data_IF_722916993502
#
_entry.id   IF_722916993502
#
_cell.length_a   1.000
_cell.length_b   1.000
_cell.length_c   1.000
_cell.angle_alpha   90.00
_cell.angle_beta   90.00
_cell.angle_gamma   90.00
#
_symmetry.space_group_name_H-M   'P 1'
#
loop_
_entity.id
_entity.type
_entity.pdbx_description
1 polymer ?
#
# COMPACT_ATOMS: atom_id res chain seq x y z
N UNK A 1 -21.77 12.07 2.59
CA UNK A 1 -21.27 13.55 2.07
C UNK A 1 -19.61 12.91 1.23
N UNK A 2 -19.38 12.24 2.09
CA UNK A 2 -17.67 11.78 1.48
C UNK A 2 -17.88 11.27 0.28
N UNK A 3 -19.09 10.20 -0.09
CA UNK A 3 -19.23 10.10 -1.81
C UNK A 3 -19.28 10.92 -2.43
N UNK A 4 -19.85 11.96 -2.17
CA UNK A 4 -20.07 12.77 -3.02
C UNK A 4 -18.91 14.10 -2.97
N UNK A 5 -18.05 13.94 -2.22
CA UNK A 5 -16.72 14.80 -2.34
C UNK A 5 -15.59 13.86 -2.89
N UNK A 6 -15.46 12.64 -2.99
CA UNK A 6 -15.03 11.65 -3.64
C UNK A 6 -15.11 11.82 -4.79
N UNK A 7 -16.22 11.94 -5.63
CA UNK A 7 -16.56 11.90 -7.15
C UNK A 7 -16.64 13.42 -7.56
N UNK A 8 -16.50 14.75 -6.66
CA UNK A 8 -16.25 15.79 -7.21
C UNK A 8 -15.03 16.25 -7.62
N UNK A 9 -14.16 15.58 -6.61
CA UNK A 9 -12.47 15.48 -6.69
C UNK A 9 -12.22 14.46 -7.81
N UNK A 10 -12.57 13.24 -7.95
CA UNK A 10 -12.56 12.35 -9.17
C UNK A 10 -12.91 13.46 -10.49
N UNK A 11 -14.46 14.50 -10.25
CA UNK A 11 -14.56 14.60 -11.55
C UNK A 11 -13.81 15.96 -11.97
N UNK A 12 -13.10 16.63 -11.14
CA UNK A 12 -12.39 18.07 -11.27
C UNK A 12 -10.92 17.93 -11.84
N UNK A 13 -10.02 16.88 -11.66
CA UNK A 13 -9.40 15.46 -11.98
C UNK A 13 -9.46 14.90 -13.26
N UNK A 14 -10.29 14.99 -13.62
CA UNK A 14 -10.70 14.19 -14.82
C UNK A 14 -10.57 15.06 -16.22
N UNK A 15 -9.12 14.86 -17.07
CA UNK A 15 -9.52 15.41 -18.37
C UNK A 15 -10.06 14.52 -19.03
N UNK A 16 -10.32 15.05 -20.56
CA UNK A 16 -10.90 14.39 -21.49
C UNK A 16 -9.90 13.15 -21.91
N UNK A 17 -8.70 12.88 -21.84
CA UNK A 17 -8.16 11.75 -22.01
C UNK A 17 -7.74 10.89 -20.91
N UNK A 18 -8.02 11.54 -19.33
CA UNK A 18 -7.80 10.34 -18.76
C UNK A 18 -8.87 9.59 -18.34
N UNK A 19 -8.15 8.21 -18.79
CA UNK A 19 -8.96 7.18 -18.42
C UNK A 19 -8.69 5.82 -17.28
N UNK A 20 -9.55 6.09 -16.04
CA UNK A 20 -9.27 5.15 -15.14
C UNK A 20 -9.47 3.90 -15.09
N UNK A 21 -8.08 3.08 -16.01
CA UNK A 21 -8.08 1.89 -16.95
C UNK A 21 -7.38 0.82 -15.51
N UNK A 22 -6.72 1.42 -14.48
CA UNK A 22 -6.04 0.71 -13.71
C UNK A 22 -6.47 1.61 -12.70
N UNK A 23 -6.59 0.93 -11.10
CA UNK A 23 -6.99 0.45 -10.27
C UNK A 23 -5.97 -0.40 -9.11
N UNK A 24 -5.91 0.56 -8.50
CA UNK A 24 -4.88 -0.26 -7.46
C UNK A 24 -5.43 -0.21 -6.41
N UNK A 25 -5.70 -1.40 -5.36
CA UNK A 25 -6.78 -1.55 -4.07
C UNK A 25 -5.61 -2.23 -3.40
N UNK A 26 -5.40 -2.06 -2.14
CA UNK A 26 -5.38 -2.89 -0.76
C UNK A 26 -6.07 -2.44 0.31
N UNK A 27 -5.53 -3.07 0.96
CA UNK A 27 -6.44 -3.06 2.75
C UNK A 27 -5.01 -2.59 4.18
N UNK A 28 -5.46 -2.18 4.71
CA UNK A 28 -5.43 -1.63 6.23
C UNK A 28 -5.69 -1.77 7.28
N UNK A 29 -5.60 -2.35 8.60
CA UNK A 29 -5.72 -2.29 9.73
C UNK A 29 -5.11 -0.49 10.56
N UNK A 30 -6.62 -0.24 10.51
CA UNK A 30 -6.20 0.79 11.80
C UNK A 30 -6.80 0.95 13.50
N UNK A 31 -6.25 0.69 14.16
CA UNK A 31 -5.90 0.31 15.69
C UNK A 31 -7.20 1.43 17.00
N UNK A 32 -7.36 1.26 17.60
CA UNK A 32 -8.55 1.90 18.17
C UNK A 32 -7.80 2.02 19.71
N UNK A 33 -7.78 3.25 20.56
CA UNK A 33 -7.63 3.30 21.83
C UNK A 33 -9.21 3.12 22.29
N UNK A 34 -9.53 2.03 23.17
CA UNK A 34 -10.86 1.80 23.49
C UNK A 34 -11.72 0.68 22.27
N UNK A 35 -12.99 1.09 22.56
CA UNK A 35 -13.82 0.35 22.18
C UNK A 35 -14.19 0.57 20.63
N UNK A 36 -13.91 1.62 20.10
CA UNK A 36 -13.76 1.77 18.54
C UNK A 36 -15.16 1.71 17.92
N UNK A 37 -15.83 2.73 18.36
CA UNK A 37 -17.24 2.56 18.00
C UNK A 37 -18.18 1.45 18.20
N UNK A 38 -19.29 1.48 17.30
CA UNK A 38 -20.63 0.63 17.93
C UNK A 38 -20.53 -0.53 17.01
N UNK A 39 -19.90 -0.42 15.50
CA UNK A 39 -19.40 -1.35 14.95
C UNK A 39 -18.49 -1.52 14.05
N UNK A 40 -17.44 -0.11 13.87
CA UNK A 40 -16.32 -1.05 13.72
C UNK A 40 -15.30 -1.07 14.10
N UNK A 41 -15.27 -0.96 15.46
CA UNK A 41 -14.00 -1.59 16.11
C UNK A 41 -14.23 -2.87 16.43
N UNK A 42 -13.57 -3.68 15.67
CA UNK A 42 -13.70 -5.22 15.87
C UNK A 42 -12.30 -6.06 16.07
N UNK A 43 -12.16 -6.65 17.10
CA UNK A 43 -11.13 -7.87 16.73
C UNK A 43 -11.06 -8.69 15.28
N UNK A 44 -9.86 -8.60 14.90
CA UNK A 44 -9.58 -9.12 13.43
C UNK A 44 -8.12 -9.66 13.72
N UNK A 45 -7.52 -9.26 12.01
CA UNK A 45 -6.51 -10.05 11.51
C UNK A 45 -5.95 -8.96 11.43
N UNK A 46 -4.91 -8.49 12.15
CA UNK A 46 -3.98 -7.04 12.50
C UNK A 46 -2.96 -6.96 11.79
N UNK A 47 -2.90 -6.05 10.64
CA UNK A 47 -1.51 -5.95 9.60
C UNK A 47 -0.58 -5.60 10.60
N UNK A 48 -0.66 -4.82 11.52
CA UNK A 48 0.29 -4.18 12.62
C UNK A 48 0.64 -4.87 13.65
N UNK A 49 0.22 -6.44 13.56
CA UNK A 49 0.56 -7.15 14.60
C UNK A 49 0.45 -6.76 15.65
N UNK A 50 -0.58 -6.12 16.21
CA UNK A 50 -1.69 -5.78 17.46
C UNK A 50 -3.09 -6.58 17.55
N UNK A 51 -3.11 -7.78 17.73
CA UNK A 51 -4.47 -8.34 17.90
C UNK A 51 -5.08 -8.51 18.91
N UNK A 52 -4.36 -7.74 19.97
CA UNK A 52 -4.64 -6.88 21.41
C UNK A 52 -5.58 -5.97 21.44
N UNK A 53 -5.62 -5.31 19.98
CA UNK A 53 -6.43 -4.01 19.97
C UNK A 53 -7.49 -4.41 19.52
N UNK A 54 -8.76 -3.73 19.19
CA UNK A 54 -9.83 -2.93 18.65
C UNK A 54 -9.12 -2.37 17.28
N UNK A 55 -9.72 -2.61 15.94
CA UNK A 55 -9.59 -2.35 14.64
C UNK A 55 -10.49 -2.03 13.79
N UNK A 56 -10.33 -1.38 12.82
CA UNK A 56 -11.30 -1.19 11.12
C UNK A 56 -10.23 -1.31 10.51
N UNK A 57 -10.78 -1.99 8.98
CA UNK A 57 -9.84 -1.77 7.87
C UNK A 57 -10.82 -0.91 6.92
N UNK A 58 -9.67 -0.60 6.97
CA UNK A 58 -9.35 0.75 5.58
C UNK A 58 -9.14 -0.04 4.54
N UNK A 59 -9.81 0.11 3.11
CA UNK A 59 -9.36 0.29 1.95
C UNK A 59 -9.23 1.67 1.16
N UNK A 60 -7.76 2.21 0.65
CA UNK A 60 -7.57 2.98 -0.33
C UNK A 60 -7.45 2.56 -1.90
N UNK A 61 -8.17 2.79 -2.99
CA UNK A 61 -7.90 2.88 -4.26
C UNK A 61 -7.22 4.23 -4.82
N UNK A 62 -6.19 3.89 -5.69
CA UNK A 62 -4.96 5.00 -6.24
C UNK A 62 -5.80 4.76 -8.03
N UNK A 63 -5.28 5.44 -8.59
CA UNK A 63 -4.88 5.22 -10.08
C UNK A 63 -4.37 5.13 -10.58
N UNK A 64 -4.11 4.79 -11.81
CA UNK A 64 -2.60 4.49 -12.54
C UNK A 64 -1.66 5.28 -12.03
N UNK A 65 -1.41 6.43 -12.18
CA UNK A 65 -0.88 7.75 -11.68
C UNK A 65 -0.43 7.81 -9.97
N UNK A 66 -0.99 6.71 -9.15
CA UNK A 66 -1.15 7.08 -7.81
C UNK A 66 -1.92 7.69 -6.97
N UNK A 67 -2.63 8.62 -7.80
CA UNK A 67 -3.57 9.51 -7.35
C UNK A 67 -4.75 8.60 -6.19
N UNK A 68 -4.77 9.05 -4.90
CA UNK A 68 -6.08 8.41 -4.36
C UNK A 68 -7.40 8.84 -4.78
N UNK A 69 -8.35 8.01 -5.35
CA UNK A 69 -9.35 8.39 -5.91
C UNK A 69 -10.78 7.66 -4.68
N UNK A 70 -10.89 6.92 -4.08
CA UNK A 70 -11.61 6.62 -3.01
C UNK A 70 -11.17 5.96 -1.48
N UNK A 71 -11.66 5.96 -0.67
CA UNK A 71 -11.94 4.91 0.58
C UNK A 71 -12.57 4.16 1.00
N UNK A 72 -12.80 3.07 1.71
CA UNK A 72 -13.37 2.46 2.35
C UNK A 72 -13.44 1.75 3.60
N UNK A 73 -14.51 1.63 4.16
CA UNK A 73 -14.00 1.02 5.92
C UNK A 73 -15.19 0.44 5.96
N UNK A 74 -14.61 -0.88 6.72
CA UNK A 74 -15.34 -2.31 7.34
C UNK A 74 -15.72 -2.11 8.74
N UNK A 75 -15.54 -2.99 9.44
CA UNK A 75 -15.68 -3.88 10.80
C UNK A 75 -14.07 -4.27 10.97
N UNK A 76 -13.24 -4.35 11.93
CA UNK A 76 -11.91 -5.18 11.93
C UNK A 76 -11.85 -6.59 12.27
N UNK A 77 -13.20 -6.95 11.73
CA UNK A 77 -12.78 -8.44 11.50
C UNK A 77 -13.45 -8.91 10.31
N UNK A 78 -13.30 -7.64 9.55
CA UNK A 78 -13.54 -8.26 7.99
C UNK A 78 -12.54 -8.58 7.25
N UNK A 79 -12.92 -9.62 6.37
CA UNK A 79 -11.41 -10.27 5.85
C UNK A 79 -11.66 -9.53 4.58
N UNK A 80 -10.62 -9.75 3.98
CA UNK A 80 -9.98 -8.67 2.71
C UNK A 80 -10.34 -9.43 1.61
N UNK A 81 -10.36 -10.63 1.67
CA UNK A 81 -11.06 -11.42 0.10
C UNK A 81 -12.03 -10.94 -0.10
N UNK A 82 -13.24 -10.70 0.75
CA UNK A 82 -14.69 -9.57 0.74
C UNK A 82 -15.13 -8.87 0.65
N UNK A 83 -13.60 -7.54 0.03
CA UNK A 83 -13.85 -6.54 0.17
C UNK A 83 -13.72 -6.25 -1.59
N UNK A 84 -13.16 -6.79 -2.23
CA UNK A 84 -12.84 -6.40 -3.69
C UNK A 84 -13.56 -6.21 -4.25
N UNK A 85 -14.08 -7.12 -4.51
CA UNK A 85 -15.30 -6.90 -5.49
C UNK A 85 -16.68 -6.05 -5.54
N UNK A 86 -16.76 -6.34 -3.74
CA UNK A 86 -17.91 -5.00 -3.67
C UNK A 86 -17.61 -3.55 -4.26
N UNK A 87 -16.07 -3.49 -3.98
CA UNK A 87 -15.30 -2.47 -4.05
C UNK A 87 -15.48 -1.94 -5.47
N UNK A 88 -15.23 -2.91 -6.25
CA UNK A 88 -14.73 -2.40 -7.33
C UNK A 88 -16.53 -1.86 -8.15
N UNK A 89 -17.38 -3.03 -7.52
CA UNK A 89 -18.83 -2.64 -8.25
C UNK A 89 -19.37 -1.03 -7.90
N UNK A 90 -18.89 -0.88 -6.69
CA UNK A 90 -19.25 0.70 -6.17
C UNK A 90 -18.50 1.41 -7.09
N UNK A 91 -17.14 1.39 -7.05
CA UNK A 91 -16.11 2.50 -7.82
C UNK A 91 -16.91 2.88 -9.47
N UNK A 92 -17.47 1.70 -10.30
CA UNK A 92 -17.90 1.63 -11.56
C UNK A 92 -18.88 1.97 -11.47
N UNK A 93 -20.02 1.99 -10.65
CA UNK A 93 -21.26 2.49 -10.27
C UNK A 93 -20.67 4.00 -10.18
N UNK A 94 -19.76 4.69 -9.26
CA UNK A 94 -19.86 6.51 -8.74
C UNK A 94 -19.61 6.97 -9.86
N UNK A 95 -18.32 6.49 -10.23
CA UNK A 95 -17.51 7.24 -11.48
C UNK A 95 -17.87 7.07 -13.02
N UNK A 96 -18.81 6.43 -12.94
CA UNK A 96 -19.49 6.08 -14.49
C UNK A 96 -18.02 5.60 -15.49
N UNK A 97 -17.10 4.55 -14.59
CA UNK A 97 -16.30 3.50 -15.07
C UNK A 97 -16.59 2.58 -16.10
N UNK A 98 -16.19 2.62 -17.52
CA UNK A 98 -16.72 0.99 -18.00
C UNK A 98 -15.71 -0.07 -18.41
N UNK A 99 -14.57 0.23 -18.24
CA UNK A 99 -13.03 -0.32 -18.25
C UNK A 99 -12.37 -0.57 -16.95
N UNK A 100 -12.07 -1.45 -16.31
CA UNK A 100 -11.15 -1.15 -15.17
C UNK A 100 -10.40 -2.41 -14.82
N UNK A 101 -9.11 -2.28 -14.56
CA UNK A 101 -8.22 -3.12 -14.51
C UNK A 101 -7.99 -3.43 -13.25
N UNK A 102 -8.21 -4.70 -12.53
CA UNK A 102 -8.14 -4.71 -10.74
C UNK A 102 -6.48 -5.07 -10.61
N UNK A 103 -5.59 -4.05 -9.94
CA UNK A 103 -4.60 -4.52 -9.11
C UNK A 103 -4.48 -4.90 -8.07
N UNK A 104 -4.14 -6.14 -7.58
CA UNK A 104 -4.26 -6.29 -6.32
C UNK A 104 -3.45 -7.62 -5.62
N UNK A 105 -2.67 -7.38 -3.93
CA UNK A 105 -2.26 -8.43 -3.45
C UNK A 105 -3.17 -9.82 -3.49
N UNK A 106 -1.61 -10.75 -3.65
CA UNK A 106 -2.59 -12.02 -3.59
C UNK A 106 -3.24 -12.55 -1.61
N UNK A 107 -3.80 -11.50 -0.71
CA UNK A 107 -4.05 -11.62 0.34
C UNK A 107 -5.74 -10.98 -0.15
N UNK A 108 -6.10 -10.87 -0.90
CA UNK A 108 -7.17 -10.21 -1.53
C UNK A 108 -7.89 -11.35 -2.00
N UNK A 109 -7.15 -12.40 -3.00
CA UNK A 109 -7.78 -13.22 -4.23
C UNK A 109 -8.09 -14.77 -2.89
N UNK A 110 -9.53 -15.02 -3.35
CA UNK A 110 -9.67 -16.14 -3.12
C UNK A 110 -10.43 -16.82 -4.69
N UNK A 111 -10.79 -18.29 -4.56
CA UNK A 111 -11.06 -18.69 -6.15
C UNK A 111 -12.29 -18.10 -6.68
N UNK A 112 -13.35 -17.95 -5.51
CA UNK A 112 -14.32 -17.12 -5.22
C UNK A 112 -14.57 -15.48 -6.19
N UNK A 113 -13.71 -15.03 -5.40
CA UNK A 113 -13.30 -13.15 -5.47
C UNK A 113 -12.52 -13.57 -7.52
N UNK A 114 -11.68 -14.61 -7.50
CA UNK A 114 -11.68 -15.06 -9.08
C UNK A 114 -12.73 -15.13 -9.96
N UNK A 115 -13.99 -16.11 -9.64
CA UNK A 115 -14.73 -16.29 -10.56
C UNK A 115 -16.00 -14.74 -10.65
N UNK A 116 -15.99 -14.42 -9.86
CA UNK A 116 -16.69 -13.22 -9.96
C UNK A 116 -15.77 -12.11 -10.22
N UNK A 117 -14.45 -11.76 -10.56
CA UNK A 117 -14.00 -10.67 -11.65
C UNK A 117 -13.78 -11.58 -12.78
N UNK A 118 -13.97 -12.31 -13.37
CA UNK A 118 -14.18 -13.21 -14.68
C UNK A 118 -15.74 -13.52 -14.78
N UNK A 119 -16.31 -13.49 -14.40
CA UNK A 119 -17.78 -13.03 -14.46
C UNK A 119 -18.06 -11.59 -14.82
N UNK A 120 -17.76 -10.77 -13.93
CA UNK A 120 -18.08 -9.26 -14.45
C UNK A 120 -17.26 -9.04 -15.59
N UNK A 121 -16.30 -9.74 -16.60
CA UNK A 121 -15.25 -9.86 -17.31
C UNK A 121 -14.12 -8.39 -16.98
N UNK A 122 -13.91 -7.97 -15.90
CA UNK A 122 -12.66 -7.11 -15.23
C UNK A 122 -11.51 -7.87 -15.50
N UNK A 123 -10.84 -6.67 -16.36
CA UNK A 123 -9.61 -6.79 -16.24
C UNK A 123 -8.64 -6.76 -14.90
N UNK A 124 -7.56 -7.88 -15.06
CA UNK A 124 -6.95 -7.92 -13.40
C UNK A 124 -5.37 -8.13 -14.02
N UNK A 125 -4.83 -7.69 -13.13
CA UNK A 125 -3.54 -8.29 -12.90
C UNK A 125 -3.03 -8.75 -10.69
N UNK A 126 -3.09 -9.52 -10.59
CA UNK A 126 -2.95 -10.15 -9.79
C UNK A 126 -1.66 -10.97 -8.80
N UNK A 127 -1.41 -10.75 -8.17
CA UNK A 127 -0.48 -11.69 -7.09
C UNK A 127 -0.93 -13.10 -6.46
N UNK A 128 0.03 -13.61 -6.97
CA UNK A 128 -0.01 -15.62 -6.55
C UNK A 128 0.18 -15.70 -5.48
N UNK A 129 -0.35 -16.55 -4.59
CA UNK A 129 0.49 -17.56 -3.08
C UNK A 129 0.96 -18.79 -3.77
N UNK A 130 2.63 -18.33 -4.58
CA UNK A 130 2.99 -19.39 -5.24
C UNK A 130 3.32 -20.27 -3.90
N UNK A 131 3.74 -20.34 -3.16
CA UNK A 131 3.87 -21.37 -1.83
C UNK A 131 2.98 -22.62 -1.83
N UNK A 132 1.80 -22.26 -1.44
CA UNK A 132 0.35 -22.37 -1.49
C UNK A 132 -0.88 -23.10 -2.53
N UNK A 133 -0.62 -22.10 -3.40
CA UNK A 133 -1.38 -22.86 -4.60
C UNK A 133 -0.89 -23.77 -5.28
N UNK A 134 -1.28 -24.99 -5.51
CA UNK A 134 -0.59 -26.28 -5.40
C UNK A 134 -0.77 -26.41 -7.38
N UNK A 135 -1.30 -25.70 -7.96
CA UNK A 135 -1.18 -25.89 -9.35
C UNK A 135 0.10 -24.87 -9.95
N UNK A 136 -0.24 -23.61 -8.83
CA UNK A 136 1.46 -22.55 -9.31
C UNK A 136 2.65 -23.49 -8.84
N UNK A 137 2.39 -24.04 -7.76
CA UNK A 137 3.76 -24.81 -7.34
C UNK A 137 4.45 -26.09 -8.17
N UNK A 138 3.14 -26.48 -8.50
CA UNK A 138 3.37 -27.67 -9.12
C UNK A 138 3.36 -28.03 -10.71
N UNK A 139 2.55 -26.85 -11.19
CA UNK A 139 2.87 -27.08 -12.89
C UNK A 139 3.12 -25.88 -13.40
N UNK A 140 2.92 -24.41 -12.40
CA UNK A 140 3.39 -22.93 -13.45
C UNK A 140 4.85 -22.86 -13.23
N UNK A 141 5.61 -23.24 -12.01
CA UNK A 141 6.88 -22.94 -11.79
C UNK A 141 7.34 -23.74 -12.05
N UNK A 142 7.02 -25.27 -12.67
CA UNK A 142 8.34 -26.21 -13.30
C UNK A 142 7.95 -26.29 -14.54
N UNK A 143 7.22 -25.01 -14.89
CA UNK A 143 7.01 -25.40 -16.58
C UNK A 143 7.97 -24.99 -17.50
N UNK A 144 8.39 -25.47 -18.60
CA UNK A 144 9.52 -25.45 -19.61
C UNK A 144 9.45 -24.25 -20.37
N UNK A 145 8.90 -23.62 -20.16
CA UNK A 145 8.87 -22.19 -21.07
C UNK A 145 9.97 -21.04 -20.59
N UNK A 146 10.66 -20.46 -21.46
CA UNK A 146 12.45 -19.92 -20.92
C UNK A 146 11.72 -18.59 -20.54
N UNK A 147 12.80 -18.37 -19.83
CA UNK A 147 12.79 -16.98 -18.50
C UNK A 147 13.09 -16.19 -19.80
N UNK A 148 12.94 -14.88 -20.21
CA UNK A 148 13.41 -14.20 -21.14
C UNK A 148 13.75 -12.79 -20.07
N UNK A 149 15.11 -11.91 -20.36
CA UNK A 149 15.56 -11.58 -19.12
C UNK A 149 14.62 -9.55 -20.01
N UNK A 150 14.26 -9.17 -18.09
CA UNK A 150 13.92 -7.80 -18.47
C UNK A 150 14.62 -6.84 -17.49
N UNK A 151 14.76 -5.50 -17.82
CA UNK A 151 15.32 -4.36 -17.45
C UNK A 151 14.02 -3.39 -17.05
N UNK A 152 14.34 -3.10 -16.00
CA UNK A 152 13.75 -2.28 -15.29
C UNK A 152 14.37 -0.96 -15.07
N UNK A 153 14.07 0.14 -15.45
CA UNK A 153 14.95 1.58 -15.00
C UNK A 153 13.97 1.79 -13.66
N UNK A 154 14.89 2.54 -12.34
CA UNK A 154 13.99 3.23 -11.47
C UNK A 154 15.27 3.56 -10.69
N UNK A 155 14.65 5.01 -10.62
CA UNK A 155 15.43 6.35 -10.10
C UNK A 155 17.13 6.29 -10.59
N UNK A 156 16.79 6.35 -12.02
CA UNK A 156 18.12 6.09 -12.66
C UNK A 156 19.08 4.93 -12.77
N UNK A 157 18.69 3.73 -11.90
CA UNK A 157 19.13 2.19 -11.62
C UNK A 157 18.29 1.31 -12.29
N UNK A 158 19.15 0.42 -13.00
CA UNK A 158 18.56 -0.46 -13.92
C UNK A 158 18.89 -1.55 -12.89
N UNK A 159 17.25 -2.23 -12.89
CA UNK A 159 16.92 -3.48 -12.27
C UNK A 159 16.64 -4.91 -13.46
N UNK A 160 17.69 -5.86 -12.91
CA UNK A 160 17.56 -6.83 -14.12
C UNK A 160 16.31 -7.73 -13.47
N UNK A 161 15.74 -8.13 -14.08
CA UNK A 161 14.12 -9.59 -14.04
C UNK A 161 14.46 -10.70 -15.09
N UNK A 162 14.33 -11.37 -14.39
CA UNK A 162 14.02 -12.48 -15.39
C UNK A 162 11.86 -12.86 -15.87
N UNK A 163 11.73 -13.10 -16.13
CA UNK A 163 9.90 -13.78 -16.44
C UNK A 163 10.25 -14.84 -17.65
N UNK A 164 8.64 -15.49 -17.31
CA UNK A 164 8.45 -16.59 -18.05
C UNK A 164 6.71 -16.54 -18.48
N UNK A 165 6.39 -17.06 -19.23
CA UNK A 165 4.83 -16.92 -19.69
C UNK A 165 4.43 -18.04 -19.41
N UNK A 166 3.66 -18.36 -18.84
CA UNK A 166 2.66 -19.87 -19.12
C UNK A 166 1.19 -19.60 -19.50
N UNK A 167 0.59 -20.59 -19.70
CA UNK A 167 -0.48 -20.38 -20.22
C UNK A 167 -0.80 -22.04 -19.71
N UNK A 168 -1.75 -22.02 -18.60
CA UNK A 168 -2.43 -23.41 -17.92
C UNK A 168 -3.94 -22.82 -17.55
N UNK A 169 -4.48 -24.05 -17.95
CA UNK A 169 -5.68 -24.15 -17.73
C UNK A 169 -6.82 -22.69 -18.29
N UNK A 170 -6.55 -22.33 -19.38
CA UNK A 170 -7.18 -20.76 -19.97
C UNK A 170 -6.61 -19.71 -19.07
N UNK A 171 -5.82 -19.51 -18.14
CA UNK A 171 -5.43 -18.42 -17.37
C UNK A 171 -3.67 -18.21 -17.69
N UNK A 172 -3.57 -17.31 -17.44
CA UNK A 172 -1.96 -16.40 -18.43
C UNK A 172 -1.27 -16.32 -16.65
N UNK A 173 -0.40 -16.63 -16.65
CA UNK A 173 0.47 -16.64 -15.61
C UNK A 173 1.67 -15.99 -16.45
N UNK A 174 2.32 -14.73 -14.94
CA UNK A 174 3.59 -14.34 -15.28
C UNK A 174 4.58 -14.43 -14.02
N UNK A 175 5.59 -15.95 -14.30
CA UNK A 175 6.47 -16.17 -13.27
C UNK A 175 7.53 -14.78 -13.64
N UNK A 176 7.72 -14.25 -12.50
CA UNK A 176 9.03 -13.36 -12.52
C UNK A 176 10.28 -13.83 -11.22
N UNK A 177 11.59 -13.39 -11.58
CA UNK A 177 12.80 -13.80 -10.84
C UNK A 177 14.12 -12.71 -10.55
N UNK A 178 14.05 -12.34 -9.76
CA UNK A 178 15.12 -11.09 -9.46
C UNK A 178 16.48 -11.70 -8.58
N UNK A 179 17.52 -12.06 -9.29
CA UNK A 179 18.42 -12.57 -8.43
C UNK A 179 18.73 -11.27 -6.95
N UNK A 180 18.71 -10.05 -7.00
CA UNK A 180 19.05 -9.65 -5.85
C UNK A 180 17.72 -9.92 -4.87
N UNK A 181 17.14 -10.11 -5.23
CA UNK A 181 15.65 -10.69 -4.13
C UNK A 181 16.39 -11.95 -3.56
N UNK A 182 16.47 -13.06 -4.49
CA UNK A 182 16.53 -13.94 -4.26
C UNK A 182 18.02 -14.45 -3.37
N UNK A 183 18.70 -13.55 -3.51
CA UNK A 183 20.03 -13.58 -2.39
C UNK A 183 19.73 -13.09 -0.79
N UNK A 184 18.65 -12.02 -1.19
CA UNK A 184 17.97 -11.73 0.08
C UNK A 184 17.15 -12.92 0.66
N UNK A 185 16.79 -13.09 0.15
CA UNK A 185 15.73 -14.41 0.74
C UNK A 185 16.37 -15.40 1.16
N UNK A 186 17.46 -15.75 0.42
CA UNK A 186 18.21 -16.85 0.77
C UNK A 186 19.34 -16.28 2.26
N UNK A 187 19.63 -15.42 2.22
CA UNK A 187 20.32 -14.91 3.43
C UNK A 187 19.26 -14.64 5.01
N UNK A 188 17.84 -14.31 4.63
CA UNK A 188 16.74 -13.96 5.38
C UNK A 188 16.54 -15.56 5.78
N UNK A 189 16.47 -16.74 4.86
CA UNK A 189 16.32 -17.91 5.45
C UNK A 189 17.63 -18.84 6.14
N UNK A 190 18.92 -18.13 5.96
CA UNK A 190 19.86 -18.93 6.72
C UNK A 190 19.65 -17.93 8.21
N UNK A 191 19.50 -16.93 8.49
CA UNK A 191 19.43 -16.04 9.42
C UNK A 191 18.21 -16.67 10.41
N UNK A 192 17.19 -17.21 9.48
CA UNK A 192 15.96 -17.88 10.53
C UNK A 192 16.25 -19.36 10.75
N UNK A 193 17.17 -20.08 10.11
CA UNK A 193 17.48 -21.30 10.24
C UNK A 193 18.72 -21.51 11.62
N UNK A 194 19.44 -20.47 11.82
CA UNK A 194 20.61 -20.49 12.29
C UNK A 194 19.91 -19.67 13.84
N UNK A 195 18.67 -19.21 13.84
CA UNK A 195 17.80 -18.48 14.76
C UNK A 195 17.20 -19.51 15.68
N UNK A 196 16.15 -20.56 14.99
CA UNK A 196 15.89 -21.88 15.80
C UNK A 196 16.78 -22.91 15.84
N UNK A 197 18.32 -23.20 15.60
CA UNK A 197 19.04 -23.65 15.62
C UNK A 197 19.42 -23.23 17.35
N UNK A 198 19.65 -22.22 17.40
CA UNK A 198 19.19 -21.81 18.71
C UNK A 198 18.61 -21.99 20.12
N UNK A 199 17.47 -21.89 19.57
CA UNK A 199 16.61 -22.10 19.91
C UNK A 199 15.97 -23.47 20.47
N UNK A 200 16.35 -24.09 19.25
CA UNK A 200 16.20 -26.09 19.85
C UNK A 200 17.07 -26.39 20.88
N UNK A 201 18.05 -25.47 20.78
CA UNK A 201 19.22 -26.26 22.22
C UNK A 201 18.85 -25.79 23.08
N UNK A 202 17.86 -24.25 23.41
CA UNK A 202 17.25 -24.03 24.47
C UNK A 202 15.94 -24.76 24.97
N UNK A 203 15.67 -25.53 24.23
CA UNK A 203 14.22 -26.10 24.21
C UNK A 203 13.00 -25.78 23.45
N UNK A 204 11.89 -27.00 23.25
CA UNK A 204 11.40 -26.99 21.41
C UNK A 204 9.79 -25.94 22.89
N UNK A 205 9.45 -25.86 23.51
CA UNK A 205 8.09 -25.24 23.98
C UNK A 205 8.35 -23.63 24.02
N UNK A 206 9.00 -22.69 23.54
CA UNK A 206 9.28 -21.57 22.65
C UNK A 206 9.10 -21.28 21.00
N UNK A 207 8.71 -22.78 20.67
CA UNK A 207 8.20 -22.52 19.15
C UNK A 207 6.93 -23.02 18.61
N UNK A 208 6.15 -23.35 19.88
CA UNK A 208 4.51 -24.07 19.46
C UNK A 208 3.91 -22.60 18.94
N UNK A 209 4.25 -21.67 19.24
CA UNK A 209 3.80 -20.40 19.13
C UNK A 209 3.32 -19.31 18.18
N UNK A 210 4.76 -19.52 17.23
CA UNK A 210 5.36 -19.23 16.29
C UNK A 210 5.45 -20.30 14.67
N UNK A 211 4.06 -19.72 13.94
CA UNK A 211 3.90 -20.02 12.65
C UNK A 211 4.68 -20.07 11.75
N UNK A 212 5.91 -18.74 11.65
CA UNK A 212 6.66 -18.31 10.86
C UNK A 212 8.06 -18.98 10.77
N UNK A 213 8.46 -20.04 12.13
CA UNK A 213 9.58 -21.55 11.89
C UNK A 213 8.85 -22.51 11.78
N UNK A 214 7.87 -22.67 11.95
CA UNK A 214 7.17 -24.12 11.40
C UNK A 214 7.66 -24.48 10.04
N UNK A 215 7.90 -23.75 9.17
CA UNK A 215 7.70 -23.51 7.87
C UNK A 215 8.81 -24.50 7.47
N UNK A 216 9.83 -24.76 8.27
CA UNK A 216 10.94 -25.01 8.54
C UNK A 216 11.25 -26.45 9.41
N UNK A 217 10.27 -26.35 10.28
CA UNK A 217 10.48 -27.60 11.33
C UNK A 217 9.89 -28.78 10.81
N UNK A 218 9.97 -30.22 11.12
CA UNK A 218 9.44 -31.30 11.27
C UNK A 218 8.91 -31.69 13.35
N UNK A 219 8.17 -32.17 12.76
CA UNK A 219 7.42 -32.98 14.21
C UNK A 219 8.17 -34.02 14.25
N UNK A 220 9.36 -34.37 15.61
CA UNK A 220 8.98 -35.85 15.90
C UNK A 220 8.33 -36.16 16.96
N UNK A 221 8.07 -35.73 17.76
CA UNK A 221 6.62 -35.69 18.60
C UNK A 221 6.26 -35.15 19.24
N UNK A 222 4.83 -35.00 19.93
CA UNK A 222 3.65 -34.06 20.47
C UNK A 222 4.39 -32.99 20.53
N UNK A 223 5.82 -32.96 21.61
CA UNK A 223 6.51 -32.30 22.07
C UNK A 223 7.84 -30.85 21.28
N UNK A 224 8.19 -32.61 20.52
CA UNK A 224 9.27 -32.45 19.76
C UNK A 224 9.51 -31.93 18.09
N UNK A 225 10.51 -30.84 17.56
CA UNK A 225 10.58 -30.64 16.72
C UNK A 225 12.43 -30.91 16.19
N UNK A 226 12.26 -31.06 14.66
CA UNK A 226 13.66 -30.67 14.34
C UNK A 226 13.61 -29.78 13.07
N UNK A 227 14.60 -29.75 12.49
CA UNK A 227 15.04 -28.99 11.21
C UNK A 227 14.86 -29.78 10.20
N UNK A 228 13.79 -29.34 9.23
CA UNK A 228 13.83 -30.46 8.15
C UNK A 228 14.65 -29.65 6.66
N UNK A 229 15.44 -30.48 6.87
CA UNK A 229 16.54 -29.77 4.98
C UNK A 229 15.73 -29.92 4.20
N UNK A 230 14.55 -31.03 4.07
CA UNK A 230 13.81 -31.47 3.07
C UNK A 230 12.96 -30.20 2.41
N UNK A 231 12.40 -29.23 3.55
CA UNK A 231 12.16 -27.81 3.63
C UNK A 231 11.99 -26.97 3.09
N UNK A 232 13.75 -26.99 3.71
CA UNK A 232 14.67 -25.55 3.18
C UNK A 232 15.10 -25.68 2.10
N UNK A 233 15.26 -27.20 0.82
CA UNK A 233 15.49 -26.96 0.23
C UNK A 233 13.89 -26.46 -0.78
N UNK A 234 13.17 -27.40 -0.65
CA UNK A 234 11.59 -26.99 -1.08
C UNK A 234 11.66 -25.27 -1.32
N UNK A 235 12.02 -24.76 -0.27
CA UNK A 235 12.16 -23.18 -0.12
C UNK A 235 12.86 -22.28 -0.78
N UNK A 236 14.08 -22.98 -1.20
CA UNK A 236 15.16 -22.18 -2.09
C UNK A 236 14.18 -22.01 -3.16
N UNK A 237 13.60 -23.10 -3.73
CA UNK A 237 12.92 -22.61 -5.34
C UNK A 237 12.26 -21.45 -5.18
N UNK A 238 11.78 -20.96 -4.29
CA UNK A 238 11.00 -19.59 -4.55
C UNK A 238 11.52 -18.41 -4.08
N UNK A 239 13.04 -18.33 -3.94
CA UNK A 239 14.07 -17.33 -4.08
C UNK A 239 14.21 -16.41 -4.79
N UNK A 240 13.80 -15.29 -4.60
CA UNK A 240 13.32 -13.92 -5.51
C UNK A 240 12.42 -13.76 -6.65
N UNK A 241 11.45 -15.00 -6.56
CA UNK A 241 10.03 -15.75 -7.25
C UNK A 241 8.88 -15.00 -7.17
N UNK A 242 8.19 -14.29 -7.51
CA UNK A 242 7.03 -14.01 -7.63
C UNK A 242 6.15 -14.37 -8.80
N UNK A 243 4.39 -14.21 -8.57
CA UNK A 243 3.92 -14.62 -9.73
C UNK A 243 2.47 -13.80 -9.93
N UNK A 244 2.30 -13.12 -11.10
CA UNK A 244 1.36 -12.76 -11.37
C UNK A 244 0.54 -13.83 -12.14
N UNK A 245 -1.24 -13.81 -12.27
CA UNK A 245 -2.54 -14.21 -12.96
C UNK A 245 -2.88 -12.87 -13.37
N UNK A 246 -3.01 -12.72 -14.75
CA UNK A 246 -3.44 -12.18 -15.35
C UNK A 246 -4.38 -11.99 -16.95
N UNK A 247 -5.32 -11.57 -16.83
CA UNK A 247 -6.07 -11.71 -18.44
C UNK A 247 -5.41 -10.43 -19.46
N UNK A 248 -4.89 -9.61 -18.85
CA UNK A 248 -4.47 -8.57 -19.77
C UNK A 248 -3.90 -8.85 -20.62
N UNK A 249 -3.89 -8.71 -21.92
CA UNK A 249 -2.56 -8.56 -23.03
C UNK A 249 -0.95 -7.94 -22.68
N UNK A 250 -1.00 -7.15 -21.57
CA UNK A 250 -0.20 -6.52 -21.77
C UNK A 250 1.36 -7.62 -21.54
N UNK A 251 2.53 -7.17 -21.84
CA UNK A 251 3.76 -8.06 -21.60
C UNK A 251 4.34 -7.95 -20.81
N UNK A 252 5.35 -9.23 -20.28
CA UNK A 252 5.69 -9.32 -18.78
C UNK A 252 6.06 -8.15 -18.10
N UNK A 253 6.53 -7.26 -18.52
CA UNK A 253 7.31 -5.73 -18.19
C UNK A 253 6.08 -5.17 -17.42
N UNK A 254 5.48 -5.12 -18.55
CA UNK A 254 4.05 -3.84 -18.08
C UNK A 254 3.14 -4.45 -16.59
N UNK A 255 3.13 -5.88 -17.05
CA UNK A 255 2.15 -6.26 -15.94
C UNK A 255 2.98 -6.32 -14.69
N UNK A 256 4.51 -6.60 -14.89
CA UNK A 256 5.19 -6.63 -13.85
C UNK A 256 5.60 -5.29 -12.75
N UNK A 257 5.54 -4.72 -14.06
CA UNK A 257 5.39 -2.68 -13.76
C UNK A 257 4.12 -2.38 -13.56
N UNK A 258 3.03 -2.60 -13.49
CA UNK A 258 1.87 -2.16 -12.93
C UNK A 258 1.45 -3.17 -11.45
N UNK A 259 1.82 -4.17 -11.15
CA UNK A 259 1.76 -4.92 -9.50
C UNK A 259 3.08 -4.12 -9.11
N UNK A 260 3.93 -3.80 -9.78
CA UNK A 260 4.76 -3.42 -8.57
C UNK A 260 4.10 -1.76 -7.85
N UNK A 261 3.19 -1.14 -8.77
CA UNK A 261 2.47 0.27 -8.25
C UNK A 261 1.88 -0.19 -6.85
N UNK A 262 1.67 -1.16 -6.66
CA UNK A 262 1.06 -1.44 -5.27
C UNK A 262 1.54 -0.82 -4.11
N UNK A 263 2.90 -1.37 -4.55
CA UNK A 263 3.70 -0.13 -3.04
C UNK A 263 3.16 1.51 -2.69
N UNK A 264 2.71 1.87 -4.02
CA UNK A 264 1.84 3.59 -3.75
C UNK A 264 0.92 3.90 -3.04
N UNK A 265 0.34 2.58 -3.02
CA UNK A 265 -1.24 2.16 -2.28
C UNK A 265 -0.53 1.87 -0.54
N UNK A 266 0.71 1.07 -0.31
CA UNK A 266 1.31 0.92 1.20
C UNK A 266 1.93 1.93 1.69
N UNK A 267 2.64 3.03 0.13
CA UNK A 267 3.06 4.40 1.06
C UNK A 267 1.83 5.03 1.62
N UNK A 268 0.85 5.19 0.83
CA UNK A 268 -0.22 5.87 1.06
C UNK A 268 -0.77 5.53 2.57
N UNK A 269 -0.82 4.44 3.30
CA UNK A 269 -0.89 3.48 4.33
C UNK A 269 -0.07 4.14 5.46
N UNK A 270 1.36 4.21 4.91
CA UNK A 270 2.40 4.68 5.63
C UNK A 270 2.24 6.14 5.70
N UNK A 271 1.93 6.90 5.19
CA UNK A 271 1.51 8.42 5.31
C UNK A 271 0.21 8.37 6.14
N UNK A 272 -0.85 8.15 6.01
CA UNK A 272 -1.87 8.14 6.97
C UNK A 272 -1.90 7.52 8.23
N UNK A 273 -0.93 6.49 8.54
CA UNK A 273 -0.47 5.93 9.87
C UNK A 273 0.33 6.50 11.02
N UNK A 274 1.70 7.27 9.75
CA UNK A 274 2.84 7.69 10.64
C UNK A 274 2.90 9.08 10.49
N UNK A 275 2.81 9.74 9.25
CA UNK A 275 2.38 11.89 9.53
C UNK A 275 1.19 12.15 9.56
N UNK A 276 -0.02 11.45 9.33
CA UNK A 276 -1.03 12.07 9.61
C UNK A 276 -1.46 11.95 10.83
N UNK A 277 -0.81 10.82 11.61
CA UNK A 277 -1.22 10.10 12.75
C UNK A 277 -2.62 9.45 13.18
N UNK A 278 -3.21 8.93 11.99
CA UNK A 278 -4.20 8.53 11.62
C UNK A 278 -4.66 7.72 13.05
N UNK A 279 -4.01 6.78 13.53
CA UNK A 279 -4.28 5.76 14.51
C UNK A 279 -3.06 6.03 15.94
N UNK A 280 -3.54 5.65 17.06
CA UNK A 280 -4.97 5.35 17.38
C UNK A 280 -5.38 6.25 17.34
N UNK A 281 -7.48 5.60 17.03
CA UNK A 281 -8.30 6.44 17.23
C UNK A 281 -8.77 6.22 18.00
N UNK A 282 -9.26 7.29 18.60
CA UNK A 282 -9.86 7.68 20.29
C UNK A 282 -10.99 7.80 19.91
N UNK A 283 -12.06 8.08 19.10
CA UNK A 283 -13.41 8.09 18.94
C UNK A 283 -14.35 6.96 19.16
N UNK A 284 -15.87 7.85 19.24
CA UNK A 284 -16.25 6.35 20.07
C UNK A 284 -17.71 6.09 19.37
N UNK A 285 -18.16 7.19 18.42
CA UNK A 285 -19.23 7.21 17.37
C UNK A 285 -18.65 7.21 16.36
N UNK A 286 -19.38 6.11 15.50
CA UNK A 286 -19.06 5.21 13.88
C UNK A 286 -19.39 6.23 12.88
N UNK A 287 -20.14 7.50 13.52
CA UNK A 287 -19.97 8.73 12.51
C UNK A 287 -18.46 9.68 12.49
N UNK A 288 -17.80 9.62 13.96
CA UNK A 288 -17.26 10.67 13.88
C UNK A 288 -15.62 9.89 13.50
N UNK A 289 -15.51 8.37 13.99
CA UNK A 289 -14.78 7.54 13.45
C UNK A 289 -14.46 7.95 11.46
N UNK A 290 -15.58 7.62 10.50
CA UNK A 290 -15.56 7.69 9.63
C UNK A 290 -15.29 8.83 9.32
N UNK A 291 -15.68 10.33 9.79
CA UNK A 291 -15.01 11.50 9.61
C UNK A 291 -13.66 11.58 9.74
N UNK A 292 -13.02 11.29 11.08
CA UNK A 292 -11.55 11.06 10.91
C UNK A 292 -10.77 10.40 10.13
N UNK A 293 -11.21 9.37 9.59
CA UNK A 293 -10.31 8.52 8.77
C UNK A 293 -10.38 9.30 7.48
N UNK A 294 -11.62 9.89 6.83
CA UNK A 294 -12.25 10.87 5.73
C UNK A 294 -11.37 12.07 6.04
N UNK A 295 -11.05 12.61 6.80
CA UNK A 295 -10.08 14.00 6.68
C UNK A 295 -8.73 13.61 6.40
N UNK A 296 -8.36 11.92 6.79
CA UNK A 296 -6.85 11.64 6.43
C UNK A 296 -6.36 11.21 5.11
N UNK A 297 -7.50 10.88 4.74
CA UNK A 297 -7.56 10.33 3.29
C UNK A 297 -7.79 11.61 2.56
N UNK A 298 -8.94 12.76 3.05
CA UNK A 298 -8.17 14.58 2.40
C UNK A 298 -7.17 14.88 1.76
N UNK A 299 -6.23 14.31 3.72
CA UNK A 299 -4.98 14.91 3.63
C UNK A 299 -3.81 14.21 2.42
N UNK A 300 -4.30 13.06 2.06
CA UNK A 300 -3.36 11.96 1.16
C UNK A 300 -3.93 12.74 -0.06
N UNK A 301 -4.82 13.16 -0.46
CA UNK A 301 -5.09 13.81 -1.69
C UNK A 301 -4.45 15.22 -2.07
N UNK A 302 -4.98 16.06 -1.23
CA UNK A 302 -3.90 17.33 -1.00
C UNK A 302 -2.50 16.68 -1.00
N UNK A 303 -1.61 16.20 -0.08
CA UNK A 303 -0.66 15.90 -0.06
C UNK A 303 -0.12 15.22 -1.85
N UNK A 304 -0.80 14.49 -2.51
CA UNK A 304 -0.43 13.78 -3.89
C UNK A 304 -0.54 14.88 -4.73
N UNK A 305 -1.53 15.55 -4.83
CA UNK A 305 -1.75 17.23 -5.29
C UNK A 305 -0.44 18.07 -5.45
N UNK A 306 0.03 18.61 -4.09
CA UNK A 306 1.15 19.28 -3.47
C UNK A 306 2.08 18.82 -4.68
N UNK A 307 2.47 17.27 -4.10
CA UNK A 307 3.99 16.47 -4.45
C UNK A 307 3.97 16.56 -5.94
N UNK A 308 3.07 16.37 -6.96
CA UNK A 308 2.98 16.62 -8.08
C UNK A 308 3.00 18.13 -8.61
N UNK A 309 2.93 19.06 -8.24
CA UNK A 309 2.56 20.46 -8.35
C UNK A 309 4.03 20.54 -8.20
N UNK A 310 4.55 20.03 -7.45
CA UNK A 310 6.59 20.11 -6.88
C UNK A 310 7.09 19.52 -8.28
N UNK A 311 7.03 18.45 -8.31
CA UNK A 311 7.30 17.79 -9.54
C UNK A 311 7.48 18.40 -10.89
N UNK A 312 6.05 19.12 -11.18
CA UNK A 312 5.81 19.72 -12.60
C UNK A 312 7.22 20.87 -12.33
N UNK A 313 7.69 21.44 -11.21
CA UNK A 313 8.36 22.60 -11.17
C UNK A 313 9.77 21.98 -11.61
N UNK A 314 10.29 20.66 -11.78
CA UNK A 314 11.77 20.02 -11.81
C UNK A 314 12.13 19.60 -10.53
N UNK A 315 11.11 19.55 -9.25
CA UNK A 315 11.70 19.77 -8.19
C UNK A 315 11.72 18.25 -7.12
N UNK A 316 12.09 18.01 -6.35
CA UNK A 316 11.31 16.60 -5.15
C UNK A 316 11.63 16.80 -4.22
N UNK A 317 11.00 17.15 -3.62
CA UNK A 317 10.66 17.79 -1.80
C UNK A 317 10.64 16.46 -1.11
N UNK A 318 11.27 16.49 0.29
CA UNK A 318 11.28 15.86 1.41
C UNK A 318 9.92 15.80 2.00
N UNK A 319 8.99 15.31 2.34
CA UNK A 319 8.16 15.59 3.48
C UNK A 319 8.53 16.26 4.68
N UNK A 320 9.17 15.35 5.68
CA UNK A 320 9.60 15.84 6.73
C UNK A 320 10.31 17.66 6.47
N UNK A 321 11.54 17.67 5.78
CA UNK A 321 11.85 19.03 5.30
C UNK A 321 10.65 20.26 4.98
N UNK A 322 9.85 19.61 4.28
CA UNK A 322 8.52 21.07 3.85
C UNK A 322 8.09 20.82 5.41
N UNK A 323 7.10 20.42 6.25
CA UNK A 323 6.87 20.10 7.32
C UNK A 323 7.68 21.10 8.04
N UNK A 324 8.93 20.82 7.99
CA UNK A 324 9.87 21.45 9.14
C UNK A 324 9.91 22.84 8.85
N UNK A 325 10.17 22.81 7.57
CA UNK A 325 9.76 24.39 6.80
C UNK A 325 8.97 24.88 7.22
N UNK A 326 8.11 24.77 6.41
CA UNK A 326 6.57 25.51 7.04
C UNK A 326 6.08 25.51 8.25
N UNK A 327 6.32 24.59 9.48
CA UNK A 327 6.45 24.98 11.15
C UNK A 327 7.36 25.98 11.17
N UNK A 328 8.65 26.40 11.02
CA UNK A 328 9.34 27.83 10.78
C UNK A 328 8.75 29.20 10.34
N UNK A 329 7.61 28.79 10.10
CA UNK A 329 6.96 30.09 9.54
C UNK A 329 6.19 30.84 10.23
N UNK A 330 6.49 31.78 11.07
CA UNK A 330 6.09 32.80 11.98
C UNK A 330 6.12 33.89 12.08
N UNK A 331 4.00 34.37 12.35
CA UNK A 331 3.95 35.93 12.29
C UNK A 331 4.23 36.34 13.64
N UNK A 332 5.52 37.66 13.87
CA UNK A 332 5.09 37.93 15.55
C UNK A 332 4.69 39.40 15.40
N UNK A 333 3.76 39.66 16.13
CA UNK A 333 3.25 41.22 16.72
C UNK A 333 3.77 41.59 17.63
N UNK A 334 4.35 43.11 17.13
CA UNK A 334 5.74 43.79 17.96
C UNK A 334 4.96 45.16 18.18
N UNK A 335 5.21 45.80 18.73
CA UNK A 335 5.09 47.07 19.25
C UNK A 335 6.21 48.16 19.29
N UNK A 336 5.99 49.23 18.63
CA UNK A 336 6.94 50.31 18.74
C UNK A 336 6.41 51.72 17.99
N UNK A 337 6.82 52.38 19.23
CA UNK A 337 6.53 54.25 19.17
C UNK A 337 4.72 54.16 19.04
N UNK A 338 4.48 53.01 19.63
CA UNK A 338 3.05 53.38 20.14
C UNK A 338 1.96 52.93 18.84
N UNK A 339 2.50 51.74 17.50
CA UNK A 339 1.97 51.49 16.54
C UNK A 339 2.28 50.09 16.63
N UNK A 340 1.49 48.99 16.27
CA UNK A 340 1.93 47.57 16.25
C UNK A 340 1.99 47.17 14.80
N UNK A 341 2.83 46.27 14.74
CA UNK A 341 3.36 45.59 13.35
C UNK A 341 3.27 44.51 13.66
N UNK A 342 3.12 43.22 12.43
CA UNK A 342 3.42 42.11 12.14
C UNK A 342 4.41 41.57 11.53
N UNK A 343 5.74 41.09 12.22
CA UNK A 343 6.41 40.80 11.55
C UNK A 343 6.64 39.47 11.40
N UNK A 344 6.68 38.69 9.72
CA UNK A 344 6.63 37.33 9.68
C UNK A 344 8.21 37.07 8.99
N UNK A 345 8.73 35.65 9.61
CA UNK A 345 9.90 35.37 9.47
C UNK A 345 10.06 34.72 7.63
N UNK A 346 11.52 35.20 7.57
CA UNK A 346 11.70 34.44 6.06
C UNK A 346 11.26 32.69 5.52
N UNK A 347 10.94 32.53 4.29
CA UNK A 347 10.50 31.12 4.19
C UNK A 347 12.12 30.63 4.01
N UNK A 348 11.53 29.24 4.39
CA UNK A 348 13.32 28.47 4.35
C UNK A 348 13.12 27.94 2.46
N UNK A 349 13.91 27.23 2.23
CA UNK A 349 14.00 26.83 0.86
C UNK A 349 12.83 25.81 0.65
N UNK A 350 12.01 24.92 1.11
CA UNK A 350 11.25 23.75 0.84
C UNK A 350 9.77 24.16 1.24
N UNK A 351 9.56 25.43 2.28
CA UNK A 351 8.97 25.94 2.82
C UNK A 351 8.43 27.10 1.13
N UNK A 352 9.57 28.00 0.38
CA UNK A 352 9.07 28.33 -0.77
C UNK A 352 8.78 27.67 -1.93
N UNK A 353 9.21 26.60 -1.89
CA UNK A 353 8.82 25.89 -2.95
C UNK A 353 7.24 25.42 -3.13
N UNK A 354 6.72 24.75 -1.68
CA UNK A 354 5.67 23.94 -1.14
C UNK A 354 4.45 25.39 -1.48
N UNK A 355 4.53 26.48 -0.89
CA UNK A 355 3.80 27.69 -1.33
C UNK A 355 3.81 28.43 -2.70
N UNK A 356 5.03 28.18 -3.19
CA UNK A 356 4.95 28.88 -5.11
C UNK A 356 4.05 27.01 -5.79
N UNK A 357 4.27 26.45 -5.42
CA UNK A 357 3.47 24.84 -5.97
C UNK A 357 2.20 25.11 -5.20
N UNK A 358 1.67 25.73 -4.29
CA UNK A 358 0.04 25.37 -4.24
C UNK A 358 -0.63 26.88 -4.81
N UNK A 359 0.44 27.63 -5.49
CA UNK A 359 0.02 29.12 -5.31
C UNK A 359 -0.02 29.99 -4.47
N UNK A 360 0.43 29.95 -3.57
CA UNK A 360 0.12 30.79 -2.19
C UNK A 360 1.04 31.81 -2.09
N UNK A 361 0.77 33.10 -2.57
CA UNK A 361 1.44 34.52 -2.03
C UNK A 361 1.81 34.81 -0.93
N UNK A 362 3.21 35.08 -0.20
CA UNK A 362 3.14 35.58 1.46
C UNK A 362 3.23 36.91 1.28
N UNK A 363 2.58 37.33 2.72
CA UNK A 363 1.59 38.49 2.85
C UNK A 363 3.73 39.23 2.65
N UNK A 364 3.46 40.82 2.80
CA UNK A 364 5.10 41.58 3.21
C UNK A 364 5.80 41.04 4.57
N UNK A 365 6.84 41.30 4.69
CA UNK A 365 7.85 40.30 5.90
C UNK A 365 7.00 41.61 6.83
N UNK A 366 6.80 42.70 6.37
CA UNK A 366 6.53 43.47 7.51
C UNK A 366 5.26 44.45 7.52
N UNK A 367 3.99 44.00 7.97
CA UNK A 367 2.97 45.37 7.80
C UNK A 367 2.26 45.53 8.71
N UNK A 368 1.74 46.37 8.77
CA UNK A 368 0.21 47.35 9.96
C UNK A 368 -0.67 46.47 10.46
N UNK A 369 -0.50 46.11 11.67
CA UNK A 369 -1.54 44.77 12.44
C UNK A 369 -2.70 45.62 11.91
N UNK A 370 -3.21 46.43 12.09
CA UNK A 370 -3.93 47.44 11.95
C UNK A 370 -5.21 47.55 10.32
N UNK A 371 -3.92 47.00 9.80
CA UNK A 371 -4.68 46.92 7.83
C UNK A 371 -4.76 45.45 7.80
N UNK A 372 -4.66 44.57 8.89
CA UNK A 372 -5.76 43.15 8.52
C UNK A 372 -6.65 42.56 8.99
#
# INVERSE_FOLDING_TARGET
>A
MKDVVEERLFAHRRDLLTRLELVFMDTTSLSFEGAGGQTLGQHGYSKDHRPDLRQMILAVLIDGDGRPVCSEMWPGNTADVTTLVPVIDRLRRRFDIARVCVVADRGMISAETMAELEARRLLYILGVRERSDKLVRELVLDHPAPFVPLVMKKRGKEIEYEAKTVLLAGRRYIVCRNRQEAEKDAADRASIVAALERQLAKGDKALIGNTGFRRYLKTISEEHFAIDPDKIEEEKKFDGIFVLRTNTDLNPLEAMLCYKQLWTVEQSFRTAKHLFSTRPIFHKLDETIRGHVFCSFLALVLKSELEERIAALGRVGSWPEIIADLDSLAETEIEYDGKRFIVRSAPRPTASLALRAAGVALPPTVRDAAAS
#
